data_IF_869161817707
#
_entry.id   IF_869161817707
#
_cell.length_a   1.000
_cell.length_b   1.000
_cell.length_c   1.000
_cell.angle_alpha   90.00
_cell.angle_beta   90.00
_cell.angle_gamma   90.00
#
_symmetry.space_group_name_H-M   'P 1'
#
loop_
_entity.id
_entity.type
_entity.pdbx_description
1 polymer ?
#
# COMPACT_ATOMS: atom_id res chain seq x y z
N UNK A 1 -54.07 -19.25 -32.94
CA UNK A 1 -52.21 -18.83 -33.47
C UNK A 1 -52.92 -16.74 -33.41
N UNK A 2 -51.82 -16.75 -32.31
CA UNK A 2 -51.39 -15.32 -32.59
C UNK A 2 -50.47 -14.49 -30.90
N UNK A 3 -49.56 -14.74 -31.02
CA UNK A 3 -48.75 -13.32 -30.70
C UNK A 3 -48.95 -13.03 -28.82
N UNK A 4 -48.10 -13.57 -28.34
CA UNK A 4 -47.07 -12.40 -26.94
C UNK A 4 -47.16 -11.06 -27.26
N UNK A 5 -47.15 -10.17 -25.96
CA UNK A 5 -46.74 -8.74 -25.93
C UNK A 5 -45.96 -8.59 -24.86
N UNK A 6 -44.81 -8.77 -24.50
CA UNK A 6 -44.57 -8.36 -22.76
C UNK A 6 -43.89 -7.19 -23.39
N UNK A 7 -44.45 -6.32 -22.54
CA UNK A 7 -43.74 -4.76 -22.37
C UNK A 7 -42.47 -4.48 -21.78
N UNK A 8 -41.68 -4.00 -22.13
CA UNK A 8 -40.17 -3.71 -21.94
C UNK A 8 -40.49 -2.76 -20.63
N UNK A 9 -40.67 -2.95 -19.55
CA UNK A 9 -40.18 -1.87 -18.25
C UNK A 9 -38.88 -1.52 -17.84
N UNK A 10 -38.05 -1.59 -18.37
CA UNK A 10 -36.74 -1.93 -18.19
C UNK A 10 -35.96 -0.56 -18.59
N UNK A 11 -36.92 0.38 -19.95
CA UNK A 11 -36.19 1.65 -20.33
C UNK A 11 -36.70 2.95 -19.78
N UNK A 12 -37.33 3.61 -18.91
CA UNK A 12 -37.71 4.91 -18.35
C UNK A 12 -36.99 4.91 -17.49
N UNK A 13 -36.81 4.15 -16.52
CA UNK A 13 -35.91 4.74 -15.43
C UNK A 13 -34.34 4.90 -15.69
N UNK A 14 -33.78 4.26 -16.23
CA UNK A 14 -32.11 4.66 -17.08
C UNK A 14 -31.81 5.36 -17.31
N UNK A 15 -33.03 5.57 -18.54
CA UNK A 15 -33.28 6.98 -19.20
C UNK A 15 -33.13 8.29 -18.48
N UNK A 16 -34.16 8.10 -17.45
CA UNK A 16 -34.32 9.52 -16.21
C UNK A 16 -32.60 8.99 -15.39
N UNK A 17 -32.27 8.03 -15.12
CA UNK A 17 -31.34 8.04 -14.53
C UNK A 17 -29.94 8.72 -15.24
N UNK A 18 -30.16 8.16 -16.56
CA UNK A 18 -28.49 8.95 -16.93
C UNK A 18 -29.05 10.37 -17.59
N UNK A 19 -30.43 10.28 -17.88
CA UNK A 19 -30.36 12.17 -17.97
C UNK A 19 -30.22 13.13 -16.89
N UNK A 20 -30.90 12.55 -15.56
CA UNK A 20 -30.42 13.06 -14.29
C UNK A 20 -29.03 13.73 -14.39
N UNK A 21 -27.90 12.07 -14.53
CA UNK A 21 -26.45 12.60 -14.42
C UNK A 21 -26.00 14.01 -15.48
N UNK A 22 -26.67 13.25 -16.61
CA UNK A 22 -26.06 14.30 -17.61
C UNK A 22 -26.76 15.65 -17.05
N UNK A 23 -27.58 15.97 -16.48
CA UNK A 23 -28.06 17.48 -16.83
C UNK A 23 -27.18 17.99 -15.63
N UNK A 24 -26.71 17.24 -14.23
CA UNK A 24 -25.81 17.45 -13.35
C UNK A 24 -24.51 17.98 -13.63
N UNK A 25 -23.75 17.17 -14.71
CA UNK A 25 -22.62 17.37 -15.36
C UNK A 25 -22.90 18.38 -16.24
N UNK A 26 -23.67 18.68 -17.15
CA UNK A 26 -23.75 20.33 -17.66
C UNK A 26 -24.40 21.61 -16.86
N UNK A 27 -25.12 21.28 -15.54
CA UNK A 27 -24.68 22.19 -14.58
C UNK A 27 -23.66 22.29 -13.81
N UNK A 28 -22.90 21.51 -13.25
CA UNK A 28 -21.88 21.91 -12.84
C UNK A 28 -20.80 22.22 -13.67
N UNK A 29 -20.36 21.69 -15.01
CA UNK A 29 -19.97 22.41 -16.05
C UNK A 29 -20.00 24.00 -16.16
N UNK A 30 -21.05 24.09 -15.95
CA UNK A 30 -21.26 25.73 -16.42
C UNK A 30 -21.26 27.15 -15.43
N UNK A 31 -21.03 25.82 -14.17
CA UNK A 31 -20.87 26.57 -12.81
C UNK A 31 -19.84 26.96 -12.04
N UNK A 32 -18.28 26.93 -12.57
CA UNK A 32 -17.12 27.23 -12.06
C UNK A 32 -17.02 28.39 -11.31
N UNK A 33 -18.25 29.33 -11.07
CA UNK A 33 -18.10 29.95 -9.96
C UNK A 33 -18.49 30.09 -8.53
N UNK A 34 -19.25 28.58 -8.79
CA UNK A 34 -19.80 28.22 -7.01
C UNK A 34 -19.51 26.93 -6.75
N UNK A 35 -19.21 26.11 -7.15
CA UNK A 35 -18.85 25.06 -6.82
C UNK A 35 -17.49 25.07 -6.15
N UNK A 36 -17.55 24.64 -4.46
CA UNK A 36 -16.46 24.44 -3.34
C UNK A 36 -15.48 23.39 -3.97
N UNK A 37 -14.15 24.13 -4.02
CA UNK A 37 -12.94 23.61 -4.69
C UNK A 37 -12.83 22.08 -3.85
N UNK A 38 -12.84 22.06 -3.41
CA UNK A 38 -13.38 20.16 -3.00
C UNK A 38 -14.15 19.59 -3.58
N UNK A 39 -15.52 19.57 -4.09
CA UNK A 39 -16.63 19.04 -4.86
C UNK A 39 -15.76 19.26 -6.37
N UNK A 40 -14.93 20.49 -6.74
CA UNK A 40 -14.57 20.16 -8.08
C UNK A 40 -13.27 19.06 -8.12
N UNK A 41 -12.57 18.69 -6.82
CA UNK A 41 -11.17 18.06 -7.14
C UNK A 41 -12.14 16.50 -6.82
N UNK A 42 -13.11 16.47 -6.41
CA UNK A 42 -13.72 15.12 -6.29
C UNK A 42 -14.48 14.91 -7.74
N UNK A 43 -15.23 15.67 -8.58
CA UNK A 43 -15.68 15.47 -9.94
C UNK A 43 -14.58 15.59 -10.62
N UNK A 44 -13.33 16.04 -10.63
CA UNK A 44 -11.81 15.51 -11.38
C UNK A 44 -11.12 14.31 -11.41
N UNK A 45 -11.40 13.62 -10.15
CA UNK A 45 -10.82 13.03 -9.76
C UNK A 45 -11.82 11.40 -9.96
N UNK A 46 -13.13 11.80 -10.28
CA UNK A 46 -13.72 10.70 -10.44
C UNK A 46 -13.77 10.43 -12.12
N UNK A 47 -13.53 11.54 -12.75
CA UNK A 47 -13.89 11.68 -14.30
C UNK A 47 -12.39 10.97 -14.90
N UNK A 48 -11.12 10.95 -14.11
CA UNK A 48 -9.97 10.78 -14.45
C UNK A 48 -10.07 8.91 -14.20
N UNK A 49 -9.48 8.70 -15.64
CA UNK A 49 -8.75 7.47 -15.85
C UNK A 49 -7.44 6.62 -15.04
N UNK A 50 -7.66 5.52 -14.64
CA UNK A 50 -7.08 4.86 -13.80
C UNK A 50 -5.79 4.34 -14.75
N UNK A 51 -4.53 4.55 -14.83
CA UNK A 51 -3.66 4.06 -15.95
C UNK A 51 -3.24 2.57 -15.48
N UNK A 52 -2.62 1.50 -16.52
CA UNK A 52 -1.98 0.55 -16.30
C UNK A 52 -0.74 0.44 -15.64
N UNK A 53 -0.65 -0.39 -14.68
CA UNK A 53 1.11 -0.63 -14.67
C UNK A 53 1.70 -0.97 -16.23
N UNK A 54 3.24 -0.89 -16.25
CA UNK A 54 4.21 -0.91 -17.72
C UNK A 54 4.25 -2.62 -17.40
N UNK A 55 4.64 -3.03 -15.94
CA UNK A 55 5.35 -4.16 -15.49
C UNK A 55 3.74 -4.92 -14.89
N UNK A 56 4.35 -6.37 -14.80
CA UNK A 56 3.37 -7.24 -14.52
C UNK A 56 4.46 -8.43 -13.86
N UNK A 57 4.42 -8.63 -12.58
CA UNK A 57 5.54 -9.62 -11.71
C UNK A 57 4.56 -10.71 -12.59
N UNK A 58 5.59 -12.01 -12.14
CA UNK A 58 5.11 -13.35 -12.35
C UNK A 58 5.54 -14.46 -11.43
N UNK A 59 4.74 -14.19 -10.27
CA UNK A 59 5.61 -15.36 -8.79
C UNK A 59 5.79 -16.08 -8.98
N UNK A 60 5.23 -16.89 -10.12
CA UNK A 60 4.67 -18.39 -9.92
C UNK A 60 6.05 -19.10 -10.92
N UNK A 61 7.15 -17.77 -11.10
CA UNK A 61 8.29 -18.25 -11.67
C UNK A 61 9.39 -17.82 -10.63
N UNK A 62 9.42 -17.43 -9.53
CA UNK A 62 10.21 -17.19 -8.84
C UNK A 62 10.59 -18.16 -7.66
N UNK A 63 12.23 -18.20 -7.65
CA UNK A 63 12.79 -19.46 -6.83
C UNK A 63 12.85 -19.18 -5.38
N UNK A 64 12.49 -20.05 -4.65
CA UNK A 64 12.68 -20.11 -3.13
C UNK A 64 13.72 -20.18 -2.50
N UNK A 65 14.71 -19.85 -3.11
CA UNK A 65 15.67 -19.83 -2.56
C UNK A 65 16.51 -18.44 -2.53
N UNK A 66 15.71 -17.05 -2.51
CA UNK A 66 16.23 -15.70 -2.84
C UNK A 66 15.20 -14.91 -2.08
N UNK A 67 15.67 -13.54 -1.93
CA UNK A 67 14.55 -12.93 -1.90
C UNK A 67 14.13 -11.89 -2.94
N UNK A 68 13.13 -12.08 -3.39
CA UNK A 68 12.62 -11.52 -4.70
C UNK A 68 11.04 -10.84 -4.27
N UNK A 69 11.23 -9.15 -4.65
CA UNK A 69 9.84 -8.70 -4.44
C UNK A 69 9.60 -7.21 -5.66
N UNK A 70 8.17 -7.53 -5.48
CA UNK A 70 7.43 -6.36 -6.85
C UNK A 70 6.81 -5.83 -5.83
N UNK A 71 6.32 -4.57 -6.61
CA UNK A 71 5.61 -3.56 -5.78
C UNK A 71 4.47 -3.19 -6.84
N UNK A 72 3.42 -3.83 -6.00
CA UNK A 72 2.39 -3.94 -7.01
C UNK A 72 1.06 -2.10 -6.73
N UNK A 73 1.96 -1.59 -6.09
CA UNK A 73 1.39 -0.15 -6.18
C UNK A 73 1.44 0.55 -4.47
N UNK A 74 1.35 1.16 -3.63
CA UNK A 74 1.38 1.75 -2.72
C UNK A 74 2.62 1.59 -1.91
N UNK A 75 2.55 1.30 -0.91
CA UNK A 75 2.59 0.55 0.25
C UNK A 75 2.58 -1.08 0.20
N UNK A 76 2.08 -1.65 -0.99
CA UNK A 76 1.80 -3.28 -1.32
C UNK A 76 3.18 -3.48 -1.91
N UNK A 77 3.62 -4.06 -1.42
CA UNK A 77 4.99 -5.22 -1.83
C UNK A 77 4.93 -6.31 -1.69
N UNK A 78 4.92 -7.43 -2.80
CA UNK A 78 4.65 -8.88 -2.92
C UNK A 78 6.28 -9.36 -2.40
N UNK A 79 6.56 -9.85 -1.46
CA UNK A 79 7.81 -10.53 -0.87
C UNK A 79 7.50 -12.07 -1.03
N UNK A 80 8.62 -12.62 -2.22
CA UNK A 80 9.10 -14.00 -1.50
C UNK A 80 10.48 -14.14 -0.90
N UNK A 81 10.26 -14.47 0.54
CA UNK A 81 11.56 -14.33 1.35
C UNK A 81 11.71 -15.84 1.31
N UNK A 82 12.62 -16.46 0.96
CA UNK A 82 13.01 -17.36 0.77
C UNK A 82 11.88 -18.81 0.95
N UNK A 83 11.43 -18.73 -0.20
CA UNK A 83 9.99 -19.52 -0.28
C UNK A 83 8.63 -19.06 0.58
N UNK A 84 9.38 -18.19 2.13
CA UNK A 84 7.95 -17.73 2.76
C UNK A 84 7.06 -16.67 1.66
N UNK A 85 5.94 -16.55 1.30
CA UNK A 85 5.84 -15.32 0.64
C UNK A 85 4.97 -14.28 1.63
N UNK A 86 4.90 -12.67 1.36
CA UNK A 86 4.62 -11.74 2.56
C UNK A 86 4.27 -10.42 1.64
N UNK A 87 2.99 -9.90 2.26
CA UNK A 87 2.43 -9.22 1.52
C UNK A 87 2.40 -7.74 2.34
N UNK A 88 3.18 -6.87 2.58
CA UNK A 88 3.18 -5.68 3.15
C UNK A 88 1.79 -4.73 2.83
N UNK A 89 1.04 -4.20 3.97
CA UNK A 89 0.00 -2.98 3.58
C UNK A 89 -0.59 -2.91 2.38
N UNK A 90 -1.31 -4.29 2.77
CA UNK A 90 -2.20 -4.39 1.23
C UNK A 90 -3.48 -4.48 0.94
N UNK A 91 -3.36 -3.32 -0.23
CA UNK A 91 -4.00 -2.08 -0.72
C UNK A 91 -4.29 -1.92 -2.21
N UNK A 92 -5.35 -3.18 -2.47
CA UNK A 92 -5.56 -3.44 -4.47
C UNK A 92 -6.84 -2.77 -4.59
N UNK A 93 -7.07 -1.81 -4.21
CA UNK A 93 -8.66 -1.03 -4.66
C UNK A 93 -8.06 0.11 -5.39
N UNK A 94 -9.26 0.26 -6.10
CA UNK A 94 -9.27 1.14 -6.82
C UNK A 94 -9.13 2.63 -6.21
N UNK A 95 -9.44 3.10 -5.18
CA UNK A 95 -9.64 4.13 -4.46
C UNK A 95 -9.35 3.39 -2.55
N UNK A 96 -9.00 4.47 -1.56
CA UNK A 96 -9.00 4.47 -0.49
C UNK A 96 -9.65 4.94 0.43
N UNK A 97 -10.06 5.08 1.25
CA UNK A 97 -10.76 5.83 2.48
C UNK A 97 -12.26 5.39 2.77
N UNK A 98 -13.05 5.67 3.14
CA UNK A 98 -14.35 5.64 3.82
C UNK A 98 -15.32 5.01 3.44
N UNK A 99 -15.48 3.30 3.10
CA UNK A 99 -16.25 2.61 3.31
C UNK A 99 -17.65 3.08 3.26
N UNK A 100 -18.84 3.22 2.53
CA UNK A 100 -20.22 3.43 2.74
C UNK A 100 -21.30 2.37 2.22
N UNK A 101 -20.22 1.00 2.33
CA UNK A 101 -20.79 -0.20 1.49
C UNK A 101 -21.20 -0.21 0.07
N UNK A 102 -21.89 0.54 -0.34
CA UNK A 102 -21.71 0.92 -2.11
C UNK A 102 -21.03 1.69 -2.71
N UNK A 103 -20.21 2.13 -2.53
CA UNK A 103 -18.70 2.69 -2.61
C UNK A 103 -17.79 3.24 -1.66
N UNK A 104 -16.31 3.44 -1.91
CA UNK A 104 -15.81 4.06 -1.03
C UNK A 104 -15.66 5.17 -1.44
N UNK A 105 -15.37 6.74 -0.24
CA UNK A 105 -15.29 7.77 -0.74
C UNK A 105 -13.73 8.15 -0.07
N UNK A 106 -13.20 8.24 -0.97
CA UNK A 106 -11.92 8.82 -1.15
C UNK A 106 -10.95 8.82 -2.03
N UNK A 107 -9.46 9.12 -2.02
CA UNK A 107 -8.56 9.04 -3.45
C UNK A 107 -8.69 7.89 -3.85
N UNK A 108 -8.78 8.06 -5.59
CA UNK A 108 -8.63 7.44 -6.23
C UNK A 108 -7.23 7.06 -6.77
N UNK A 109 -7.37 6.02 -7.04
CA UNK A 109 -5.79 5.59 -7.71
C UNK A 109 -5.12 5.67 -8.89
N UNK A 110 -4.36 6.50 -9.13
CA UNK A 110 -3.58 7.04 -10.51
C UNK A 110 -3.05 5.64 -11.38
N UNK A 111 -2.27 4.61 -10.93
CA UNK A 111 -1.91 3.41 -11.59
C UNK A 111 -2.35 2.28 -11.04
N UNK A 112 -3.73 1.64 -11.58
CA UNK A 112 -3.72 0.06 -11.37
C UNK A 112 -3.10 -0.44 -10.42
N UNK A 113 -3.24 -1.35 -9.62
CA UNK A 113 -2.23 -2.76 -8.67
C UNK A 113 -1.45 -3.22 -9.86
N UNK A 114 -0.57 -3.64 -9.38
CA UNK A 114 0.05 -4.80 -10.58
C UNK A 114 -0.57 -5.96 -10.45
N UNK A 115 -1.38 -6.85 -9.70
CA UNK A 115 -1.75 -7.98 -9.32
C UNK A 115 -2.99 -7.20 -8.64
N UNK A 116 -4.28 -8.08 -9.29
CA UNK A 116 -5.60 -8.12 -8.42
C UNK A 116 -4.95 -9.26 -7.56
N UNK A 117 -5.96 -9.30 -6.52
CA UNK A 117 -6.28 -10.24 -5.44
C UNK A 117 -6.17 -11.78 -5.95
N UNK A 118 -7.38 -11.94 -6.48
CA UNK A 118 -7.12 -12.76 -7.45
C UNK A 118 -5.80 -13.47 -8.04
N UNK A 119 -5.18 -12.84 -8.41
CA UNK A 119 -3.78 -12.60 -9.36
C UNK A 119 -2.78 -12.95 -8.48
N UNK A 120 -2.64 -13.15 -6.80
CA UNK A 120 -1.61 -13.32 -6.18
C UNK A 120 -1.62 -14.82 -5.86
N UNK A 121 -0.30 -14.70 -5.59
CA UNK A 121 0.25 -16.50 -5.18
C UNK A 121 -0.58 -16.50 -3.71
N UNK A 122 -0.69 -17.90 -2.99
CA UNK A 122 -0.74 -18.11 -1.93
C UNK A 122 0.35 -16.92 -0.85
N UNK A 123 -0.29 -16.34 -0.01
CA UNK A 123 0.26 -15.43 0.98
C UNK A 123 0.39 -15.67 2.38
N UNK A 124 1.31 -16.30 2.50
CA UNK A 124 1.60 -17.02 4.04
C UNK A 124 1.47 -15.78 5.20
N UNK A 125 2.03 -14.60 4.55
CA UNK A 125 2.02 -13.45 6.12
C UNK A 125 1.66 -12.28 5.18
N UNK A 126 0.53 -11.49 5.94
CA UNK A 126 0.44 -10.02 6.05
C UNK A 126 1.07 -9.03 6.92
N UNK A 127 1.91 -8.12 6.58
CA UNK A 127 2.38 -7.20 7.45
C UNK A 127 1.74 -5.53 7.34
N UNK A 128 1.32 -5.53 8.67
CA UNK A 128 0.69 -4.02 8.58
C UNK A 128 0.95 -2.95 9.19
N UNK A 129 1.73 -1.98 8.60
CA UNK A 129 2.32 -0.99 9.89
C UNK A 129 1.60 -0.49 10.53
N UNK A 130 0.07 0.14 10.04
CA UNK A 130 -0.78 0.77 10.73
C UNK A 130 -1.91 0.76 10.19
N UNK A 131 -2.90 1.29 11.20
CA UNK A 131 -4.77 1.24 10.71
C UNK A 131 -4.95 2.29 9.91
N UNK A 132 -4.40 2.83 8.92
CA UNK A 132 -4.80 4.15 7.95
C UNK A 132 -5.52 3.14 7.15
N UNK A 133 -6.30 3.85 6.31
CA UNK A 133 -7.45 3.16 4.94
C UNK A 133 -6.23 2.94 3.90
N UNK A 134 -5.49 3.79 3.63
CA UNK A 134 -4.50 3.47 2.54
C UNK A 134 -3.23 2.64 2.74
N UNK A 135 -3.72 1.90 4.26
CA UNK A 135 -2.57 0.52 4.29
C UNK A 135 -2.99 -0.35 4.66
N UNK A 136 -4.58 -0.19 5.48
CA UNK A 136 -5.35 -1.17 6.17
C UNK A 136 -6.56 -1.16 5.07
N UNK A 137 -6.63 -1.82 4.03
CA UNK A 137 -7.67 -2.22 2.97
C UNK A 137 -8.61 -3.24 3.58
N UNK A 138 -9.99 -2.68 3.78
CA UNK A 138 -10.75 -3.88 4.33
C UNK A 138 -11.24 -4.98 3.43
N UNK A 139 -11.11 -4.22 1.84
CA UNK A 139 -11.44 -4.71 0.50
C UNK A 139 -10.85 -5.96 -0.17
N UNK A 140 -9.40 -5.42 0.16
CA UNK A 140 -8.49 -6.32 0.00
C UNK A 140 -8.12 -7.43 0.94
N UNK A 141 -8.31 -7.11 2.45
CA UNK A 141 -7.73 -8.27 3.38
C UNK A 141 -8.83 -8.76 3.20
N UNK A 142 -10.33 -9.03 3.20
CA UNK A 142 -11.74 -9.75 2.74
C UNK A 142 -11.48 -11.03 2.40
N UNK A 143 -11.08 -10.66 1.30
CA UNK A 143 -10.68 -11.85 0.37
C UNK A 143 -9.45 -12.56 0.31
N UNK A 144 -8.43 -12.16 1.20
CA UNK A 144 -7.39 -13.16 1.93
C UNK A 144 -8.32 -14.62 2.56
N UNK A 145 -7.56 -15.60 2.54
CA UNK A 145 -8.09 -16.85 3.53
C UNK A 145 -7.37 -16.87 4.82
N UNK A 146 -8.10 -17.93 5.68
CA UNK A 146 -7.77 -17.87 6.79
C UNK A 146 -6.48 -18.46 6.81
N UNK A 147 -5.90 -19.28 5.83
CA UNK A 147 -4.65 -19.51 5.90
C UNK A 147 -3.49 -18.62 5.92
N UNK A 148 -3.95 -17.02 5.80
CA UNK A 148 -2.72 -16.22 5.80
C UNK A 148 -2.45 -16.01 7.47
N UNK A 149 -1.59 -16.08 7.65
CA UNK A 149 -1.47 -15.32 9.26
C UNK A 149 -1.02 -13.78 9.09
N UNK A 150 -1.17 -13.28 9.87
CA UNK A 150 -1.31 -11.11 9.94
C UNK A 150 -0.08 -10.99 10.98
N UNK A 151 0.63 -10.28 11.31
CA UNK A 151 1.43 -9.28 11.92
C UNK A 151 1.16 -8.00 12.05
N UNK A 152 0.40 -7.14 13.07
CA UNK A 152 0.20 -6.11 12.87
C UNK A 152 0.75 -5.11 13.69
N UNK A 153 0.20 -3.95 13.72
CA UNK A 153 0.43 -2.99 14.72
C UNK A 153 -0.30 -3.13 16.13
N UNK A 154 0.05 -2.51 17.48
CA UNK A 154 -0.10 -2.58 18.50
C UNK A 154 -1.94 -2.03 18.73
N UNK A 155 -2.88 -3.02 19.12
CA UNK A 155 -4.03 -2.27 19.21
C UNK A 155 -5.09 -2.17 17.92
N UNK A 156 -4.33 -2.69 16.64
CA UNK A 156 -5.23 -2.83 15.44
C UNK A 156 -5.85 -4.48 14.89
N UNK A 157 -5.77 -5.54 16.25
CA UNK A 157 -6.18 -6.94 15.58
C UNK A 157 -8.11 -7.09 15.66
N UNK A 158 -8.21 -6.02 16.12
CA UNK A 158 -9.89 -5.81 16.30
C UNK A 158 -10.27 -5.66 14.37
N UNK A 159 -9.39 -4.71 13.98
CA UNK A 159 -9.76 -4.57 12.28
C UNK A 159 -10.09 -6.04 11.65
N UNK A 160 -9.06 -7.15 11.85
CA UNK A 160 -9.66 -8.25 11.32
C UNK A 160 -10.96 -9.07 11.45
N UNK A 161 -11.61 -8.42 12.76
CA UNK A 161 -12.81 -9.08 12.97
C UNK A 161 -13.48 -9.14 11.79
N UNK A 162 -13.46 -8.48 10.81
CA UNK A 162 -14.28 -8.18 9.46
C UNK A 162 -13.91 -8.91 8.66
N UNK A 163 -12.47 -9.91 8.48
CA UNK A 163 -11.87 -10.56 7.62
C UNK A 163 -11.66 -11.98 8.24
N UNK A 164 -11.18 -13.06 6.70
CA UNK A 164 -11.02 -14.48 7.09
C UNK A 164 -9.42 -14.55 8.06
N UNK A 165 -8.79 -13.72 7.87
CA UNK A 165 -7.62 -13.81 9.18
C UNK A 165 -8.13 -13.86 10.08
N UNK A 166 -7.82 -14.72 10.56
CA UNK A 166 -7.54 -15.18 12.38
C UNK A 166 -6.63 -15.47 12.93
N UNK A 167 -5.81 -15.35 11.99
CA UNK A 167 -4.47 -16.02 12.98
C UNK A 167 -3.75 -14.69 13.21
N UNK A 168 -4.10 -13.64 13.62
CA UNK A 168 -3.12 -12.06 13.91
C UNK A 168 -2.60 -12.20 15.03
N UNK A 169 -1.33 -11.09 15.29
CA UNK A 169 -0.26 -10.93 15.95
C UNK A 169 -0.15 -9.81 16.14
N UNK A 170 -0.45 -9.08 17.13
CA UNK A 170 0.07 -7.50 17.42
C UNK A 170 1.23 -7.16 17.80
N UNK A 171 2.15 -6.44 17.77
CA UNK A 171 3.57 -5.65 18.16
C UNK A 171 3.07 -4.64 18.60
N UNK A 172 4.17 -4.43 19.88
CA UNK A 172 4.72 -3.42 20.15
C UNK A 172 5.93 -3.03 19.98
N UNK A 173 6.81 -1.67 19.86
CA UNK A 173 7.97 -1.24 19.56
C UNK A 173 8.96 -2.06 20.41
N UNK A 174 9.86 -2.72 19.89
CA UNK A 174 10.70 -3.36 20.34
C UNK A 174 10.41 -5.38 20.61
N UNK A 175 8.79 -5.93 20.29
CA UNK A 175 8.08 -6.90 20.55
C UNK A 175 9.03 -7.86 18.88
N UNK A 176 8.54 -8.70 19.48
CA UNK A 176 9.05 -9.85 18.09
C UNK A 176 8.51 -11.12 18.12
N UNK A 177 7.95 -11.68 17.21
CA UNK A 177 7.55 -12.83 16.76
C UNK A 177 7.90 -13.93 15.90
N UNK A 178 7.57 -15.12 15.89
CA UNK A 178 8.47 -16.50 14.71
C UNK A 178 6.80 -16.50 14.17
N UNK A 179 6.59 -16.25 13.14
CA UNK A 179 5.73 -16.34 12.27
C UNK A 179 5.90 -17.92 11.68
N UNK A 180 5.16 -19.37 11.85
CA UNK A 180 5.61 -20.15 11.07
C UNK A 180 4.53 -20.44 9.65
N UNK A 181 5.33 -21.39 9.18
CA UNK A 181 4.65 -21.12 7.72
C UNK A 181 4.64 -22.60 6.74
N UNK A 182 3.82 -23.19 5.90
CA UNK A 182 4.26 -24.00 4.97
C UNK A 182 5.80 -24.20 4.67
N UNK A 183 6.56 -23.05 4.19
CA UNK A 183 7.57 -22.94 3.69
C UNK A 183 8.93 -22.42 4.70
N UNK A 184 8.34 -22.64 6.17
CA UNK A 184 9.24 -22.40 7.31
C UNK A 184 8.97 -21.57 7.81
N UNK A 185 10.08 -20.92 8.66
CA UNK A 185 9.46 -19.78 10.18
C UNK A 185 10.67 -18.07 9.35
N UNK A 186 9.82 -17.47 9.55
CA UNK A 186 10.23 -16.06 9.22
C UNK A 186 9.96 -15.41 10.90
N UNK A 187 11.21 -14.47 11.51
CA UNK A 187 11.10 -13.82 12.68
C UNK A 187 10.91 -12.12 12.02
N UNK A 188 9.54 -11.87 13.17
CA UNK A 188 9.31 -10.33 12.90
C UNK A 188 9.69 -9.70 13.83
N UNK A 189 10.03 -8.42 13.80
CA UNK A 189 10.47 -7.51 15.04
C UNK A 189 10.01 -6.40 14.84
N UNK A 190 9.00 -5.62 15.51
CA UNK A 190 8.48 -4.36 15.26
C UNK A 190 9.23 -3.08 16.23
N UNK A 191 9.72 -2.15 15.43
CA UNK A 191 10.45 -1.00 15.55
C UNK A 191 9.92 0.74 15.67
N UNK A 192 10.11 1.29 16.01
CA UNK A 192 9.51 2.71 16.60
C UNK A 192 10.02 3.43 15.00
N UNK A 193 8.78 3.91 14.45
CA UNK A 193 9.18 5.02 13.37
C UNK A 193 8.26 5.84 13.69
N UNK A 194 8.18 7.06 12.91
CA UNK A 194 7.60 8.25 13.23
C UNK A 194 6.64 8.70 12.53
N UNK A 195 5.17 8.06 12.87
CA UNK A 195 3.72 8.29 12.02
C UNK A 195 2.76 8.73 13.41
N UNK A 196 1.79 8.35 13.10
CA UNK A 196 0.75 7.76 14.25
C UNK A 196 -0.45 7.28 13.03
N UNK A 197 -1.04 6.21 14.47
CA UNK A 197 -2.18 5.21 14.29
C UNK A 197 -3.87 5.52 14.62
N UNK A 198 -4.24 6.36 13.62
CA UNK A 198 -5.51 6.93 13.94
C UNK A 198 -6.38 6.20 12.64
N UNK A 199 -7.42 5.56 12.36
CA UNK A 199 -8.00 4.95 11.18
C UNK A 199 -8.73 6.16 10.69
N UNK A 200 -9.55 7.13 11.39
CA UNK A 200 -10.05 8.08 11.52
C UNK A 200 -9.55 9.67 12.44
N UNK A 201 -10.18 10.80 11.78
CA UNK A 201 -9.52 12.12 12.20
C UNK A 201 -9.88 11.85 13.93
N UNK A 202 -10.99 11.18 14.27
CA UNK A 202 -11.60 11.05 15.66
C UNK A 202 -11.76 9.25 16.18
N UNK A 203 -10.78 8.92 16.14
CA UNK A 203 -10.54 7.31 16.65
C UNK A 203 -10.45 6.78 17.90
N UNK A 204 -10.34 5.60 18.23
CA UNK A 204 -9.33 5.37 19.40
C UNK A 204 -7.94 5.31 18.65
N UNK A 205 -6.94 5.64 19.59
CA UNK A 205 -5.18 5.66 18.90
C UNK A 205 -5.49 4.67 19.03
N UNK A 206 -3.94 4.09 18.14
CA UNK A 206 -3.48 2.61 17.91
C UNK A 206 -2.13 3.35 17.53
N UNK A 207 -1.83 1.37 17.48
CA UNK A 207 -0.28 1.43 17.07
C UNK A 207 0.38 1.80 15.14
N UNK A 208 1.33 1.98 15.85
CA UNK A 208 2.44 2.33 13.92
C UNK A 208 3.46 1.49 14.54
N UNK A 209 4.02 0.77 13.25
CA UNK A 209 5.46 -0.12 13.22
C UNK A 209 6.06 0.15 12.09
N UNK A 210 7.11 0.24 12.29
CA UNK A 210 8.32 -0.21 10.72
C UNK A 210 8.43 -2.02 11.34
N UNK A 211 9.01 -2.99 10.52
CA UNK A 211 9.19 -3.97 10.84
C UNK A 211 10.81 -4.48 10.40
N UNK A 212 11.60 -5.22 11.28
CA UNK A 212 12.67 -5.69 10.39
C UNK A 212 11.71 -7.36 10.41
N UNK A 213 12.20 -8.01 8.97
CA UNK A 213 12.09 -9.78 8.47
C UNK A 213 13.32 -10.29 8.86
N UNK A 214 13.51 -11.72 9.65
CA UNK A 214 14.61 -11.87 9.31
C UNK A 214 14.41 -13.35 9.15
N UNK A 215 14.98 -14.54 8.31
CA UNK A 215 14.89 -15.57 7.97
C UNK A 215 16.27 -16.15 6.70
N UNK A 216 16.56 -16.99 6.81
CA UNK A 216 17.56 -17.59 6.21
C UNK A 216 19.32 -16.89 6.40
N UNK A 217 19.46 -16.08 7.92
CA UNK A 217 20.93 -15.33 7.71
C UNK A 217 20.39 -13.71 7.20
N UNK A 218 19.17 -13.44 6.22
CA UNK A 218 18.94 -12.48 5.64
C UNK A 218 18.29 -11.52 6.24
N UNK A 219 18.17 -10.62 5.96
CA UNK A 219 17.25 -9.21 6.61
C UNK A 219 16.56 -8.28 5.90
N UNK A 220 15.38 -8.05 5.86
CA UNK A 220 14.46 -6.97 5.26
C UNK A 220 14.13 -5.54 6.24
N UNK A 221 13.94 -4.56 5.88
CA UNK A 221 13.53 -3.08 6.70
C UNK A 221 12.15 -3.17 5.95
N UNK A 222 10.72 -3.19 6.75
CA UNK A 222 9.72 -2.61 6.34
C UNK A 222 9.12 -1.34 6.89
N UNK A 223 9.67 -0.09 6.49
CA UNK A 223 9.08 1.32 7.05
C UNK A 223 7.99 1.61 7.40
N UNK A 224 6.96 0.76 6.60
CA UNK A 224 5.60 1.89 6.60
C UNK A 224 5.35 3.28 6.23
N UNK A 225 4.68 3.91 6.62
CA UNK A 225 4.49 5.55 6.92
C UNK A 225 5.79 5.95 7.94
N UNK A 226 6.80 6.63 7.33
CA UNK A 226 7.10 7.67 8.96
C UNK A 226 8.00 8.73 8.21
N UNK A 227 8.09 9.82 8.87
CA UNK A 227 8.78 11.10 9.16
C UNK A 227 10.34 10.47 9.37
N UNK A 228 11.33 11.66 8.59
CA UNK A 228 12.87 11.57 9.12
C UNK A 228 12.70 11.03 10.88
N UNK A 229 13.04 10.28 11.63
CA UNK A 229 13.71 10.06 12.56
C UNK A 229 15.20 9.06 12.96
N UNK A 230 15.32 9.16 13.82
CA UNK A 230 17.06 8.69 14.08
C UNK A 230 16.60 7.33 14.48
N UNK A 231 15.54 6.12 14.77
CA UNK A 231 15.15 5.03 15.52
C UNK A 231 15.86 3.86 14.38
N UNK A 232 16.29 4.45 13.33
CA UNK A 232 17.16 3.81 12.28
C UNK A 232 18.49 3.20 12.60
N UNK A 233 18.85 4.24 12.98
CA UNK A 233 20.58 4.23 13.39
C UNK A 233 20.88 2.97 14.60
N UNK A 234 20.18 2.45 15.37
CA UNK A 234 20.63 1.29 16.05
C UNK A 234 19.97 0.09 15.18
N UNK A 235 19.79 0.31 14.33
CA UNK A 235 19.44 -0.82 13.80
C UNK A 235 20.67 -1.73 12.68
N UNK A 236 21.77 -0.57 12.55
CA UNK A 236 22.99 -0.89 12.22
C UNK A 236 23.19 -1.93 13.19
N UNK A 237 23.46 -2.03 14.27
CA UNK A 237 24.19 -3.13 14.74
C UNK A 237 23.75 -4.25 14.95
N UNK A 238 22.58 -4.71 14.34
CA UNK A 238 21.89 -6.14 14.09
C UNK A 238 22.14 -7.04 13.01
N UNK A 239 23.15 -5.91 12.32
CA UNK A 239 24.25 -6.42 11.09
C UNK A 239 22.84 -5.80 9.75
N UNK A 240 23.64 -6.10 8.76
CA UNK A 240 23.44 -5.35 7.03
C UNK A 240 21.76 -5.69 6.94
N UNK A 241 21.16 -4.77 6.06
CA UNK A 241 19.95 -5.45 5.59
C UNK A 241 20.10 -5.53 4.20
N UNK A 242 19.51 -6.58 3.65
CA UNK A 242 19.39 -6.58 2.26
C UNK A 242 18.71 -5.39 1.92
N UNK A 243 17.75 -5.23 1.88
CA UNK A 243 16.37 -4.88 1.39
C UNK A 243 15.96 -3.32 2.57
N UNK A 244 15.79 -2.88 2.06
CA UNK A 244 14.89 -1.46 2.47
C UNK A 244 13.85 -1.09 1.76
N UNK A 245 12.39 -1.54 2.19
CA UNK A 245 11.10 -1.20 1.57
C UNK A 245 10.61 0.18 2.61
N UNK A 246 11.36 1.45 2.03
CA UNK A 246 10.75 2.93 2.22
C UNK A 246 9.90 3.38 1.39
N UNK A 247 8.85 4.69 2.63
CA UNK A 247 7.84 5.15 1.62
C UNK A 247 8.80 6.41 1.01
N UNK A 248 8.90 7.23 0.06
CA UNK A 248 9.32 8.64 -0.88
C UNK A 248 7.93 9.73 -0.62
N UNK A 249 7.00 9.43 -0.63
CA UNK A 249 5.36 10.09 -0.88
C UNK A 249 4.86 10.68 0.14
N UNK A 250 4.39 11.60 -0.15
CA UNK A 250 2.73 11.98 0.99
C UNK A 250 3.27 13.30 1.80
N UNK A 251 4.46 13.99 1.25
CA UNK A 251 5.64 14.48 2.52
C UNK A 251 5.25 16.16 2.62
N UNK A 252 4.47 16.71 1.28
CA UNK A 252 3.72 17.55 1.55
C UNK A 252 2.40 17.93 1.78
N UNK A 253 2.12 19.17 2.73
CA UNK A 253 2.65 19.45 3.68
C UNK A 253 2.86 18.29 4.79
N UNK A 254 3.06 17.07 5.11
CA UNK A 254 2.85 16.58 6.19
C UNK A 254 4.17 15.60 6.58
N UNK A 255 5.32 16.55 6.49
CA UNK A 255 6.65 16.25 6.48
C UNK A 255 6.81 15.44 7.87
N UNK A 256 5.79 16.11 9.48
CA UNK A 256 5.63 15.77 10.65
C UNK A 256 5.64 14.21 10.67
N UNK A 257 5.29 13.27 9.63
CA UNK A 257 4.59 12.06 9.69
C UNK A 257 4.75 11.26 8.15
N UNK A 258 5.74 11.66 7.45
CA UNK A 258 6.42 11.29 6.10
C UNK A 258 7.66 12.42 5.77
N UNK A 259 8.58 11.27 5.15
CA UNK A 259 9.83 12.17 5.13
C UNK A 259 10.21 12.01 3.56
N UNK A 260 10.59 12.92 3.31
CA UNK A 260 10.96 12.92 1.97
C UNK A 260 11.97 12.20 1.45
N UNK A 261 12.27 12.08 -0.09
CA UNK A 261 12.80 11.00 -0.54
C UNK A 261 14.68 10.56 -0.26
N UNK A 262 14.81 12.08 0.23
CA UNK A 262 16.25 11.96 0.90
C UNK A 262 16.44 11.46 2.04
N UNK A 263 15.29 11.81 3.09
CA UNK A 263 15.22 11.51 4.55
C UNK A 263 14.91 10.04 4.46
N UNK A 264 14.22 9.28 3.33
CA UNK A 264 13.97 8.08 3.47
C UNK A 264 15.41 7.21 3.18
N UNK A 265 16.16 7.90 2.21
CA UNK A 265 17.34 7.27 1.84
C UNK A 265 18.65 7.75 2.96
N UNK A 266 18.24 8.35 3.71
CA UNK A 266 18.95 8.61 5.06
C UNK A 266 18.67 7.72 6.38
N UNK A 267 17.59 7.41 6.10
CA UNK A 267 16.80 6.46 7.40
C UNK A 267 17.45 4.50 6.67
N UNK A 268 17.49 4.64 5.38
CA UNK A 268 17.44 3.75 5.02
C UNK A 268 19.48 3.08 5.13
N UNK A 269 20.12 3.67 5.11
CA UNK A 269 21.51 4.55 4.80
C UNK A 269 22.33 4.16 6.48
N UNK A 270 21.26 4.70 7.44
CA UNK A 270 21.81 5.12 9.36
C UNK A 270 21.59 3.80 9.30
N UNK A 271 20.35 2.39 8.74
CA UNK A 271 20.13 1.23 9.33
C UNK A 271 21.38 0.27 8.61
N UNK A 272 21.72 0.49 7.53
CA UNK A 272 22.74 0.18 6.73
C UNK A 272 22.25 -0.70 5.24
N UNK A 273 21.56 -0.30 4.94
CA UNK A 273 20.93 -1.25 4.05
C UNK A 273 21.46 -1.34 3.05
N UNK A 274 21.32 -2.52 1.79
CA UNK A 274 22.43 -2.62 0.44
C UNK A 274 21.14 -1.92 -0.78
N UNK A 275 19.93 -2.32 -0.74
CA UNK A 275 18.85 -1.81 -1.82
C UNK A 275 18.14 -1.32 -0.73
N UNK A 276 17.51 0.08 -1.38
CA UNK A 276 15.90 0.55 -1.04
C UNK A 276 15.15 0.32 -2.40
N UNK A 277 13.53 -0.26 -1.41
CA UNK A 277 12.42 -0.48 -2.65
C UNK A 277 11.45 1.21 -1.96
N UNK A 278 11.19 1.94 -3.04
CA UNK A 278 10.65 3.36 -2.86
C UNK A 278 9.38 2.70 -2.75
N UNK A 279 8.78 3.08 -1.80
CA UNK A 279 6.83 3.04 -2.27
C UNK A 279 6.01 3.99 -1.47
N UNK A 280 5.17 3.97 -1.65
CA UNK A 280 4.08 5.51 -1.25
C UNK A 280 4.40 6.57 -1.99
N UNK A 281 4.41 5.87 -3.49
CA UNK A 281 3.95 7.44 -4.14
C UNK A 281 4.10 6.54 -5.69
N UNK A 282 3.23 7.52 -6.62
CA UNK A 282 3.03 6.98 -8.14
C UNK A 282 1.42 6.41 -8.22
N UNK A 283 0.75 5.71 -6.85
CA UNK A 283 -0.23 5.45 -6.52
C UNK A 283 -1.76 6.02 -6.26
N UNK A 284 -1.42 6.71 -4.89
CA UNK A 284 -2.59 7.86 -4.78
C UNK A 284 -2.20 9.37 -4.92
N UNK A 285 -2.80 10.42 -4.61
CA UNK A 285 -2.92 11.75 -4.24
C UNK A 285 -2.85 11.81 -2.85
N UNK A 286 -1.86 11.92 -2.18
CA UNK A 286 -2.25 11.84 -0.50
C UNK A 286 -1.32 13.11 -0.51
N UNK A 287 -0.24 13.64 -0.99
CA UNK A 287 0.53 15.00 -1.00
C UNK A 287 0.25 16.14 -2.35
N UNK A 288 0.67 17.07 -2.43
CA UNK A 288 0.99 17.98 -2.94
C UNK A 288 1.48 17.76 -3.93
N UNK A 289 3.14 17.10 -3.46
CA UNK A 289 4.29 16.86 -4.18
C UNK A 289 3.59 16.06 -5.86
N UNK A 290 4.26 16.43 -6.74
CA UNK A 290 4.13 15.46 -8.40
C UNK A 290 3.92 13.88 -8.34
N UNK A 291 3.17 13.24 -8.75
CA UNK A 291 2.85 11.96 -8.86
C UNK A 291 4.54 11.56 -9.41
N UNK A 292 5.68 12.12 -10.25
CA UNK A 292 6.67 11.29 -10.21
C UNK A 292 7.61 12.13 -9.30
N UNK A 293 7.72 13.07 -8.70
CA UNK A 293 8.70 13.84 -8.57
C UNK A 293 9.44 13.03 -7.16
N UNK A 294 8.41 12.41 -6.38
CA UNK A 294 9.56 11.40 -5.35
C UNK A 294 10.46 11.14 -5.50
N UNK A 295 10.13 9.92 -6.89
CA UNK A 295 10.88 8.83 -7.64
C UNK A 295 11.83 9.77 -8.07
N UNK A 296 11.71 11.10 -8.75
CA UNK A 296 12.86 11.65 -9.60
C UNK A 296 13.81 12.35 -8.73
N UNK A 297 13.43 12.68 -7.51
CA UNK A 297 14.21 13.00 -6.63
C UNK A 297 15.22 11.84 -5.83
N UNK A 298 14.55 10.77 -5.61
CA UNK A 298 15.24 9.91 -4.86
C UNK A 298 16.51 9.46 -6.16
N UNK A 299 16.08 9.01 -7.58
CA UNK A 299 16.98 8.77 -8.77
C UNK A 299 18.18 10.06 -8.05
N UNK A 300 18.04 11.38 -8.15
CA UNK A 300 18.86 12.35 -8.28
C UNK A 300 20.08 12.23 -6.81
N UNK A 301 19.23 11.75 -5.88
CA UNK A 301 20.31 11.48 -4.50
C UNK A 301 20.75 10.10 -4.55
N UNK A 302 20.71 9.33 -5.26
CA UNK A 302 21.65 8.01 -5.59
C UNK A 302 22.29 7.74 -7.22
N UNK A 303 22.24 9.65 -7.32
CA UNK A 303 23.31 9.13 -8.56
C UNK A 303 24.15 8.62 -8.87
N UNK A 304 25.35 8.72 -7.90
CA UNK A 304 26.34 7.45 -7.91
C UNK A 304 25.96 6.35 -7.44
N UNK A 305 25.07 6.07 -7.28
CA UNK A 305 24.61 4.54 -7.10
C UNK A 305 23.30 3.98 -7.72
N UNK A 306 23.03 4.22 -8.47
CA UNK A 306 21.62 4.15 -8.86
C UNK A 306 21.04 2.73 -9.17
N UNK A 307 22.27 2.04 -8.84
CA UNK A 307 21.68 0.56 -8.88
C UNK A 307 21.06 -0.20 -7.43
N UNK A 308 21.15 0.77 -6.33
CA UNK A 308 20.78 0.51 -5.08
C UNK A 308 19.38 0.47 -5.19
N UNK A 309 18.58 1.62 -6.07
CA UNK A 309 17.04 1.40 -6.21
C UNK A 309 16.43 0.34 -6.50
N UNK A 310 15.75 -0.61 -6.05
CA UNK A 310 15.66 -1.77 -6.42
C UNK A 310 14.40 -1.62 -7.43
N UNK A 311 13.63 -0.99 -7.47
CA UNK A 311 12.33 -0.59 -8.05
C UNK A 311 12.31 0.87 -8.46
N UNK A 312 11.93 1.04 -9.46
CA UNK A 312 10.91 2.41 -10.15
C UNK A 312 9.96 2.75 -10.45
N UNK A 313 9.16 1.47 -10.89
CA UNK A 313 7.53 1.63 -11.67
C UNK A 313 6.90 0.21 -11.39
N UNK A 314 5.72 0.74 -10.82
CA UNK A 314 4.86 -0.26 -10.35
C UNK A 314 4.82 -1.91 -11.30
N UNK A 315 5.24 -2.89 -10.57
CA UNK A 315 4.78 -4.17 -10.91
C UNK A 315 6.18 -4.45 -11.79
N UNK A 316 7.00 -3.71 -11.31
CA UNK A 316 8.83 -4.39 -11.43
C UNK A 316 9.04 -5.27 -10.34
N UNK A 317 9.73 -6.21 -10.93
CA UNK A 317 10.54 -7.23 -9.46
C UNK A 317 11.96 -7.09 -9.53
N UNK A 318 12.24 -6.97 -8.56
CA UNK A 318 13.80 -6.98 -7.91
C UNK A 318 13.76 -8.53 -7.14
N UNK A 319 15.30 -9.01 -7.62
CA UNK A 319 15.52 -10.31 -6.88
C UNK A 319 17.01 -10.27 -6.69
N UNK A 320 17.29 -11.00 -5.70
CA UNK A 320 18.86 -11.50 -5.29
C UNK A 320 18.52 -12.64 -4.28
N UNK A 321 19.89 -13.42 -4.97
CA UNK A 321 20.13 -14.55 -4.10
C UNK A 321 20.58 -14.56 -3.10
#
# INVERSE_FOLDING_TARGET
>A
MTQNHKHNHHTRRNFLALGAVGAMGLYMAYSEQYVPKMMRELVADAGRSILTPTHKPQPKRWLDNAITASWLGHSSVLLNFYGVTILTDPVLGMRVGADLGLATVGPKRLVAPALSVKQLPHIDLVLMSHAHMDHFDMATLKQMPDTTAAVTAKATSDLFGYTNITKTKELAWGEKTTVRTSNGEVNVQAFEVKHWGARWRHDTQRGYNGYVLEREGRKVIFGGDTAMTDTFKPLRSRGPYDLAIMPIGAYQPWECSHCTPEQSLRMANDAGANYILPIHHKTFKLGREGAHEPIERLQKALASEPERIALKDIGETFSMA
#
